data_IF_028684307020
#
_entry.id   IF_028684307020
#
_cell.length_a   1.000
_cell.length_b   1.000
_cell.length_c   1.000
_cell.angle_alpha   90.00
_cell.angle_beta   90.00
_cell.angle_gamma   90.00
#
_symmetry.space_group_name_H-M   'P 1'
#
loop_
_entity.id
_entity.type
_entity.pdbx_description
1 polymer ?
#
# COMPACT_ATOMS: atom_id res chain seq x y z
N UNK A 1 12.32 -2.89 6.37
CA UNK A 1 11.68 -3.57 7.41
C UNK A 1 11.48 -3.40 8.25
N UNK A 2 12.21 -3.37 8.99
CA UNK A 2 12.28 -2.99 10.96
C UNK A 2 10.92 -1.89 11.11
N UNK A 3 10.85 -0.55 10.60
CA UNK A 3 10.58 0.62 10.68
C UNK A 3 8.45 0.08 10.55
N UNK A 4 8.74 -0.68 9.42
CA UNK A 4 7.10 -1.15 9.16
C UNK A 4 6.68 -1.93 10.43
N UNK A 5 7.60 -3.00 10.90
CA UNK A 5 7.35 -3.52 12.08
C UNK A 5 7.13 -2.54 13.10
N UNK A 6 7.18 -1.79 13.46
CA UNK A 6 7.21 -0.84 14.59
C UNK A 6 5.65 -0.21 14.47
N UNK A 7 5.07 -0.19 13.11
CA UNK A 7 3.78 0.64 13.65
C UNK A 7 3.09 -0.45 14.00
N UNK A 8 1.96 0.22 15.20
CA UNK A 8 1.23 0.22 15.86
C UNK A 8 0.21 -0.26 15.65
N UNK A 9 -0.13 -1.97 16.08
CA UNK A 9 -1.49 -2.14 15.75
C UNK A 9 -2.26 -2.93 16.88
N UNK A 10 -3.84 -2.92 16.64
CA UNK A 10 -5.04 -3.10 17.37
C UNK A 10 -4.52 -4.37 18.35
N UNK A 11 -4.41 -4.28 20.17
CA UNK A 11 -3.87 -5.75 20.41
C UNK A 11 -2.81 -6.35 20.29
N UNK A 12 -1.43 -5.62 19.61
CA UNK A 12 -0.38 -5.89 18.93
C UNK A 12 -0.43 -7.18 18.03
N UNK A 13 -1.51 -7.08 17.32
CA UNK A 13 -1.96 -8.88 16.78
C UNK A 13 -0.89 -8.62 15.36
N UNK A 14 -0.64 -7.35 14.79
CA UNK A 14 0.56 -7.08 14.11
C UNK A 14 -0.31 -8.12 12.65
N UNK A 15 -1.79 -7.86 12.36
CA UNK A 15 -2.31 -8.14 11.06
C UNK A 15 -2.13 -7.92 9.61
N UNK A 16 -0.31 -8.32 9.50
CA UNK A 16 0.10 -7.59 8.25
C UNK A 16 1.11 -8.68 7.97
N UNK A 17 0.93 -9.18 6.72
CA UNK A 17 2.02 -9.95 5.64
C UNK A 17 2.68 -8.94 4.83
N UNK A 18 4.24 -8.88 4.86
CA UNK A 18 4.71 -8.16 4.01
C UNK A 18 5.50 -9.47 2.81
N UNK A 19 5.23 -9.18 1.70
CA UNK A 19 5.96 -9.88 0.50
C UNK A 19 6.41 -9.08 0.15
N UNK A 20 7.84 -9.39 -0.40
CA UNK A 20 8.83 -8.55 -0.79
C UNK A 20 8.93 -10.00 -2.69
N UNK A 21 8.75 -8.56 -3.50
CA UNK A 21 8.78 -9.11 -4.66
C UNK A 21 10.26 -8.83 -5.37
N UNK A 22 10.94 -9.52 -5.41
CA UNK A 22 12.08 -9.29 -6.33
C UNK A 22 12.56 -10.04 -7.88
N UNK A 23 11.46 -10.87 -8.31
CA UNK A 23 11.50 -11.29 -9.53
C UNK A 23 10.72 -11.06 -10.67
N UNK A 24 12.12 -10.65 -11.56
CA UNK A 24 11.56 -9.82 -12.65
C UNK A 24 9.93 -9.92 -13.53
N UNK A 25 9.61 -11.61 -13.49
CA UNK A 25 8.58 -12.29 -14.05
C UNK A 25 7.35 -11.35 -13.06
N UNK A 26 7.67 -11.89 -11.88
CA UNK A 26 6.37 -12.10 -10.58
C UNK A 26 6.32 -10.50 -10.42
N UNK A 27 6.90 -9.42 -10.68
CA UNK A 27 7.00 -7.76 -11.09
C UNK A 27 6.29 -7.20 -12.11
N UNK A 28 6.79 -8.05 -13.41
CA UNK A 28 5.85 -7.51 -14.54
C UNK A 28 4.35 -8.07 -14.76
N UNK A 29 4.54 -9.33 -13.72
CA UNK A 29 2.93 -9.77 -13.76
C UNK A 29 2.08 -8.76 -12.64
N UNK A 30 2.38 -8.21 -11.38
CA UNK A 30 2.13 -7.07 -10.62
C UNK A 30 1.97 -6.11 -11.17
N UNK A 31 3.00 -5.54 -12.17
CA UNK A 31 2.78 -3.69 -12.13
C UNK A 31 1.70 -3.79 -13.42
N UNK A 32 1.20 -4.88 -14.44
CA UNK A 32 0.47 -4.90 -14.93
C UNK A 32 -1.21 -4.48 -14.60
N UNK A 33 -1.33 -5.32 -13.33
CA UNK A 33 -2.30 -4.98 -12.87
C UNK A 33 -3.06 -3.86 -11.88
N UNK A 34 -1.46 -3.03 -11.48
CA UNK A 34 -1.92 -1.98 -10.65
C UNK A 34 -1.24 -0.37 -11.18
N UNK A 35 -1.72 -0.38 -13.01
CA UNK A 35 -1.12 0.38 -13.61
C UNK A 35 0.57 1.02 -13.81
N UNK A 36 0.87 0.64 -14.74
CA UNK A 36 1.93 1.85 -15.13
C UNK A 36 3.36 1.87 -14.19
N UNK A 37 3.69 1.73 -13.20
CA UNK A 37 4.98 1.41 -12.35
C UNK A 37 5.99 0.27 -13.14
N UNK A 38 6.47 0.94 -14.19
CA UNK A 38 7.52 -0.05 -15.02
C UNK A 38 9.20 -0.13 -13.72
N UNK A 39 8.86 1.33 -13.21
CA UNK A 39 10.52 1.55 -12.77
C UNK A 39 11.19 0.89 -11.34
N UNK A 40 10.17 0.55 -10.25
CA UNK A 40 10.59 0.19 -9.12
C UNK A 40 11.62 -1.06 -9.54
N UNK A 41 12.86 -0.86 -8.41
CA UNK A 41 13.56 -2.19 -8.21
C UNK A 41 13.21 -3.37 -7.47
N UNK A 42 12.12 -2.91 -6.67
CA UNK A 42 11.71 -4.17 -5.60
C UNK A 42 10.31 -3.35 -5.06
N UNK A 43 9.18 -4.12 -5.43
CA UNK A 43 7.92 -3.88 -4.86
C UNK A 43 7.26 -4.32 -3.48
N UNK A 44 7.01 -4.06 -2.65
CA UNK A 44 6.43 -4.67 -1.08
C UNK A 44 4.89 -4.65 -1.59
N UNK A 45 4.12 -6.08 -1.32
CA UNK A 45 2.79 -6.16 -1.18
C UNK A 45 2.36 -6.29 0.04
N UNK A 46 1.55 -5.59 0.72
CA UNK A 46 1.23 -5.45 1.97
C UNK A 46 0.07 -6.02 1.78
N UNK A 47 -0.32 -7.33 2.51
CA UNK A 47 -1.53 -8.17 2.69
C UNK A 47 -2.24 -7.72 4.01
N UNK A 48 -3.07 -7.23 4.18
CA UNK A 48 -3.75 -7.45 5.48
C UNK A 48 -5.47 -8.94 5.38
N UNK A 49 -5.63 -8.72 6.74
CA UNK A 49 -6.86 -9.56 7.02
C UNK A 49 -8.13 -8.61 6.36
N UNK A 50 -9.39 -9.54 6.75
CA UNK A 50 -10.38 -9.74 5.65
C UNK A 50 -11.24 -8.45 5.47
N UNK A 51 -11.12 -7.20 5.92
CA UNK A 51 -11.90 -5.83 5.32
C UNK A 51 -11.91 -4.67 4.61
N UNK A 52 -10.65 -4.74 3.68
CA UNK A 52 -10.05 -3.75 2.61
C UNK A 52 -9.69 -4.12 2.15
N UNK A 53 -10.23 -4.23 0.55
CA UNK A 53 -9.71 -4.52 -0.52
C UNK A 53 -9.88 -3.02 -2.12
N UNK A 54 -8.51 -3.12 -2.41
CA UNK A 54 -8.69 -2.03 -3.51
C UNK A 54 -8.11 -3.29 -4.64
N UNK A 55 -9.26 -3.25 -5.83
CA UNK A 55 -9.49 -4.31 -7.19
C UNK A 55 -8.34 -5.01 -7.32
N UNK A 56 -9.15 -6.38 -8.13
CA UNK A 56 -8.32 -7.32 -8.20
C UNK A 56 -7.83 -8.64 -8.02
N UNK A 57 -8.42 -8.67 -6.46
CA UNK A 57 -7.91 -9.07 -5.32
C UNK A 57 -7.78 -10.84 -5.89
N UNK A 58 -8.18 -11.09 -6.51
CA UNK A 58 -7.89 -12.83 -7.07
C UNK A 58 -6.97 -13.01 -8.10
N UNK A 59 -6.91 -12.16 -8.17
CA UNK A 59 -5.38 -11.86 -9.38
C UNK A 59 -3.98 -11.88 -8.93
N UNK A 60 -4.39 -10.88 -7.63
CA UNK A 60 -2.90 -10.28 -6.99
C UNK A 60 -2.77 -11.31 -5.97
N UNK A 61 -3.85 -11.98 -5.33
CA UNK A 61 -3.85 -13.79 -4.50
C UNK A 61 -3.14 -14.60 -5.21
N UNK A 62 -3.36 -14.97 -6.39
CA UNK A 62 -3.00 -16.49 -7.46
C UNK A 62 -1.52 -15.50 -7.95
N UNK A 63 -1.31 -14.42 -8.18
CA UNK A 63 0.16 -14.10 -8.69
C UNK A 63 1.39 -13.69 -7.20
N UNK A 64 0.58 -13.80 -6.06
CA UNK A 64 1.52 -13.42 -4.96
C UNK A 64 0.98 -14.80 -4.23
N UNK A 65 1.23 -15.62 -4.50
CA UNK A 65 0.34 -17.37 -3.97
C UNK A 65 -0.02 -16.96 -2.55
N UNK A 66 -1.21 -15.93 -2.21
CA UNK A 66 -1.56 -15.71 -0.89
C UNK A 66 -2.69 -16.47 -1.06
N UNK A 67 -2.67 -16.97 0.64
CA UNK A 67 -3.50 -17.84 1.67
C UNK A 67 -4.79 -17.25 1.20
N UNK A 68 -6.40 -18.04 1.26
CA UNK A 68 -7.21 -17.11 0.99
C UNK A 68 -7.82 -16.14 1.57
N UNK A 69 -7.66 -15.46 2.79
CA UNK A 69 -7.61 -15.18 3.74
C UNK A 69 -7.34 -13.67 3.86
N UNK A 70 -5.98 -14.06 2.82
CA UNK A 70 -5.87 -12.29 2.93
C UNK A 70 -5.48 -11.50 1.82
N UNK A 71 -5.49 -10.65 1.98
CA UNK A 71 -6.13 -9.26 1.10
C UNK A 71 -4.84 -8.52 1.11
N UNK A 72 -4.27 -8.40 -0.55
CA UNK A 72 -3.58 -6.90 -0.71
C UNK A 72 -4.48 -5.49 -0.38
N UNK A 73 -4.02 -5.15 0.64
CA UNK A 73 -4.23 -3.15 0.49
C UNK A 73 -3.51 -2.51 -0.49
N UNK A 74 -2.05 -2.50 -0.43
CA UNK A 74 -1.52 -1.55 -1.29
C UNK A 74 0.19 -1.99 -1.47
N UNK A 75 0.26 -1.49 -2.65
CA UNK A 75 1.84 -2.23 -3.05
C UNK A 75 2.34 -0.91 -3.30
N UNK A 76 3.48 -1.17 -2.63
CA UNK A 76 4.96 0.10 -2.17
C UNK A 76 5.92 -0.34 -3.40
N UNK A 77 6.53 0.70 -4.33
CA UNK A 77 7.21 0.79 -5.07
C UNK A 77 8.85 1.15 -4.57
N UNK A 78 9.52 0.39 -4.25
CA UNK A 78 11.11 1.41 -3.69
C UNK A 78 11.89 1.06 -4.81
N UNK A 79 13.02 2.14 -5.12
CA UNK A 79 14.08 2.21 -6.12
C UNK A 79 14.62 3.81 -6.19
N UNK A 80 15.39 3.33 -7.00
CA UNK A 80 16.14 4.99 -7.00
C UNK A 80 15.58 5.44 -7.79
N UNK A 81 15.30 6.90 -7.83
CA UNK A 81 14.51 7.50 -8.69
C UNK A 81 15.52 8.07 -9.30
N UNK A 82 15.05 8.24 -10.80
CA UNK A 82 15.86 9.00 -12.52
C UNK A 82 15.27 10.45 -12.11
N UNK A 83 13.91 10.87 -11.66
CA UNK A 83 13.55 11.70 -11.77
C UNK A 83 13.13 12.14 -10.51
N UNK A 84 13.15 13.67 -10.43
CA UNK A 84 12.24 13.60 -8.99
C UNK A 84 10.90 14.82 -9.85
N UNK A 85 9.62 13.83 -9.35
CA UNK A 85 8.88 14.99 -9.41
C UNK A 85 8.06 16.01 -8.51
N UNK A 86 7.79 16.93 -9.04
CA UNK A 86 6.75 17.92 -8.39
C UNK A 86 6.07 17.90 -7.83
N UNK A 87 5.62 18.17 -5.91
CA UNK A 87 5.15 17.81 -5.12
C UNK A 87 3.64 17.89 -5.77
N UNK A 88 2.45 16.96 -5.71
CA UNK A 88 1.03 17.37 -5.82
C UNK A 88 0.81 18.15 -4.69
N UNK A 89 -0.15 19.12 -4.79
CA UNK A 89 -0.52 20.29 -3.95
C UNK A 89 -1.36 19.22 -2.97
N UNK A 90 -1.36 19.51 -1.61
CA UNK A 90 -2.30 18.82 -0.60
C UNK A 90 -3.54 19.87 -0.40
N UNK A 91 -4.48 19.17 0.55
CA UNK A 91 -5.89 19.65 0.86
C UNK A 91 -5.41 21.01 1.75
N UNK A 92 -5.79 21.88 1.77
CA UNK A 92 -5.98 22.80 3.04
C UNK A 92 -6.49 21.74 3.98
N UNK A 93 -5.78 22.56 5.55
CA UNK A 93 -6.01 21.68 6.69
C UNK A 93 -7.40 22.09 7.09
N UNK A 94 -7.79 22.99 6.59
CA UNK A 94 -9.76 23.07 6.66
C UNK A 94 -11.08 22.50 5.87
N UNK A 95 -9.62 21.88 5.25
CA UNK A 95 -10.63 20.75 4.33
C UNK A 95 -11.04 19.08 5.13
N UNK A 96 -9.93 18.78 5.80
CA UNK A 96 -9.35 17.33 6.03
C UNK A 96 -9.56 17.34 8.06
N UNK A 97 -9.77 18.23 8.67
CA UNK A 97 -9.41 18.22 10.32
C UNK A 97 -10.33 19.39 10.77
N UNK A 98 -11.14 18.58 11.30
CA UNK A 98 -12.84 19.42 11.95
C UNK A 98 -12.12 19.07 13.95
N UNK A 99 -12.65 20.37 14.22
CA UNK A 99 -13.07 19.79 15.80
C UNK A 99 -14.10 19.40 16.44
N UNK A 100 -14.07 17.82 17.20
CA UNK A 100 -15.26 17.44 17.99
C UNK A 100 -15.81 17.13 16.48
N UNK A 101 -16.26 17.52 15.81
CA UNK A 101 -17.19 16.90 14.77
C UNK A 101 -16.97 17.38 13.49
N UNK A 102 -17.63 16.91 12.63
CA UNK A 102 -17.43 17.18 10.88
C UNK A 102 -17.58 18.05 10.13
N UNK A 103 -16.95 19.09 9.73
CA UNK A 103 -17.52 20.26 9.40
C UNK A 103 -17.20 21.38 10.46
N UNK A 104 -16.73 20.92 11.61
CA UNK A 104 -16.42 22.21 12.74
C UNK A 104 -15.01 22.93 12.34
N UNK A 105 -14.61 24.04 12.11
CA UNK A 105 -13.73 23.98 11.93
C UNK A 105 -12.78 24.59 13.21
N UNK A 106 -11.70 24.22 12.85
CA UNK A 106 -10.02 24.66 14.24
C UNK A 106 -9.97 26.12 14.43
N UNK A 107 -10.34 26.45 15.51
CA UNK A 107 -10.00 27.96 15.92
C UNK A 107 -9.46 28.54 15.18
#
# INVERSE_FOLDING_TARGET
MNVARCAPSVGNRQPWIFIVVTDPKMKKRHAKIHMDVSCGTTSIAIACDENTSLRNVEEIQKILNLLPNCISISSAYIGIPQNYLTPKSRKELREIVFLNLYGNPLP
#
